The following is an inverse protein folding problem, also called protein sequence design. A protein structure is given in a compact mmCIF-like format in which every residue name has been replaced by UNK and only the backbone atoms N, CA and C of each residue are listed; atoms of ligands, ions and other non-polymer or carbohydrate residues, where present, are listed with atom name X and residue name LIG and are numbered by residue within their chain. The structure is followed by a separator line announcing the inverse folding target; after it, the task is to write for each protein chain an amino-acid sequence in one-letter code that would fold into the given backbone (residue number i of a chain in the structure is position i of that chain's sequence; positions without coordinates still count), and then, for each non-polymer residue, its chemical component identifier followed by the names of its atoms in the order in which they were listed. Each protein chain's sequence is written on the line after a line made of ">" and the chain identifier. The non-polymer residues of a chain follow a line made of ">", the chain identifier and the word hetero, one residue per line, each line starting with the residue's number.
data_IF_829808864710
#
_entry.id   IF_829808864710
#
_cell.length_a   1.000
_cell.length_b   1.000
_cell.length_c   1.000
_cell.angle_alpha   90.00
_cell.angle_beta   90.00
_cell.angle_gamma   90.00
#
_symmetry.space_group_name_H-M   'P 1'
#
loop_
_entity.id
_entity.type
_entity.pdbx_description
1 polymer ?
#
# COMPACT_ATOMS: atom_id res chain seq x y z
N UNK A 1 30.19 -2.45 -17.27
CA UNK A 1 29.47 -2.71 -18.33
C UNK A 1 27.99 -3.40 -17.79
N UNK A 2 26.67 -2.93 -17.88
CA UNK A 2 25.55 -3.37 -17.76
C UNK A 2 25.65 -4.60 -18.69
N UNK A 3 24.87 -5.43 -18.43
CA UNK A 3 24.47 -6.35 -19.25
C UNK A 3 23.26 -5.74 -20.67
N UNK A 4 23.94 -6.50 -21.43
CA UNK A 4 22.85 -6.08 -22.57
C UNK A 4 21.32 -5.93 -22.53
N UNK A 5 20.47 -5.79 -22.92
CA UNK A 5 18.70 -6.23 -22.49
C UNK A 5 18.49 -7.62 -23.65
N UNK A 6 17.39 -7.51 -23.32
CA UNK A 6 16.37 -8.70 -24.25
C UNK A 6 16.59 -9.10 -25.58
N UNK A 7 16.72 -9.76 -26.15
CA UNK A 7 16.95 -10.12 -28.03
C UNK A 7 15.32 -9.03 -28.14
N UNK A 8 16.05 -8.46 -29.26
CA UNK A 8 14.35 -7.41 -30.11
C UNK A 8 13.59 -8.37 -31.30
N UNK A 9 12.72 -8.32 -31.45
CA UNK A 9 12.13 -9.45 -32.41
C UNK A 9 12.94 -9.29 -34.10
N UNK A 10 13.53 -8.48 -34.28
CA UNK A 10 14.09 -8.20 -35.47
C UNK A 10 15.75 -9.12 -35.56
N UNK A 11 16.00 -9.31 -34.08
CA UNK A 11 17.15 -10.22 -33.81
C UNK A 11 17.07 -11.81 -33.42
N UNK A 12 15.84 -12.19 -33.10
CA UNK A 12 15.22 -13.07 -33.23
C UNK A 12 14.84 -13.89 -34.73
N UNK A 13 14.65 -12.85 -35.20
CA UNK A 13 14.29 -13.44 -37.08
C UNK A 13 15.69 -13.33 -37.45
N UNK A 14 16.67 -12.55 -37.36
CA UNK A 14 17.65 -13.17 -38.08
C UNK A 14 18.14 -14.04 -37.56
N UNK A 15 18.44 -14.78 -36.46
CA UNK A 15 19.16 -15.79 -35.65
C UNK A 15 18.39 -16.91 -36.46
N UNK A 16 16.91 -17.14 -36.44
CA UNK A 16 16.15 -18.17 -36.85
C UNK A 16 16.95 -18.17 -38.41
N UNK A 17 17.02 -17.10 -39.33
CA UNK A 17 17.03 -17.37 -40.61
C UNK A 17 18.84 -17.63 -40.96
N UNK A 18 19.67 -17.30 -39.82
CA UNK A 18 21.06 -17.49 -39.84
C UNK A 18 21.16 -19.24 -39.37
N UNK A 19 20.06 -20.04 -38.36
CA UNK A 19 19.99 -21.10 -37.88
C UNK A 19 19.82 -21.93 -39.42
N UNK A 20 18.78 -21.43 -39.62
CA UNK A 20 18.25 -22.47 -40.85
C UNK A 20 18.95 -22.46 -41.92
N UNK A 21 19.87 -21.81 -42.04
CA UNK A 21 21.23 -21.48 -42.92
C UNK A 21 22.68 -22.16 -43.02
N UNK A 22 21.92 -23.01 -41.59
CA UNK A 22 23.55 -23.47 -41.11
C UNK A 22 24.59 -23.02 -40.00
N UNK A 23 24.38 -21.74 -40.21
CA UNK A 23 25.82 -21.12 -39.68
C UNK A 23 26.01 -21.79 -38.46
N UNK A 24 27.28 -21.31 -37.89
CA UNK A 24 27.70 -21.66 -36.47
C UNK A 24 27.17 -20.53 -35.52
N UNK A 25 26.93 -21.46 -34.12
CA UNK A 25 26.30 -20.09 -33.07
C UNK A 25 27.85 -18.77 -33.10
N UNK A 26 29.11 -19.25 -33.31
CA UNK A 26 29.86 -18.52 -33.12
C UNK A 26 29.53 -17.17 -33.71
N UNK A 27 28.85 -17.46 -35.04
CA UNK A 27 28.95 -16.37 -36.63
C UNK A 27 28.07 -15.88 -36.55
N UNK A 28 26.78 -16.87 -36.00
CA UNK A 28 25.76 -15.68 -35.76
C UNK A 28 25.65 -15.00 -34.79
N UNK A 29 26.92 -14.85 -33.40
CA UNK A 29 26.52 -14.37 -32.57
C UNK A 29 27.46 -12.65 -32.72
N UNK A 30 28.47 -13.21 -33.77
CA UNK A 30 29.14 -11.67 -34.28
C UNK A 30 28.47 -11.25 -35.27
N UNK A 31 27.08 -12.06 -35.60
CA UNK A 31 26.61 -11.20 -36.80
C UNK A 31 25.41 -10.66 -36.18
N UNK A 32 24.75 -11.31 -34.79
CA UNK A 32 23.65 -10.44 -34.37
C UNK A 32 24.33 -9.45 -33.49
N UNK A 33 25.78 -8.91 -33.34
CA UNK A 33 26.71 -8.13 -31.82
C UNK A 33 26.16 -8.89 -30.79
N UNK A 34 25.81 -9.97 -29.96
CA UNK A 34 25.25 -10.47 -28.95
C UNK A 34 26.04 -11.86 -28.66
N UNK A 35 26.34 -11.92 -27.44
CA UNK A 35 27.02 -13.03 -26.51
C UNK A 35 26.40 -14.55 -27.36
N UNK A 36 27.67 -15.58 -27.50
CA UNK A 36 27.15 -17.14 -28.38
C UNK A 36 25.88 -17.52 -26.88
N UNK A 37 25.90 -17.22 -25.89
CA UNK A 37 25.27 -17.47 -24.62
C UNK A 37 23.56 -17.16 -24.97
N UNK A 38 23.34 -15.80 -25.55
CA UNK A 38 22.64 -15.24 -25.22
C UNK A 38 21.78 -15.87 -26.71
N UNK A 39 22.30 -16.08 -27.55
CA UNK A 39 21.42 -17.09 -29.34
C UNK A 39 21.33 -18.17 -29.20
N UNK A 40 22.22 -19.05 -27.95
CA UNK A 40 22.56 -20.62 -27.87
C UNK A 40 21.04 -20.52 -26.45
N UNK A 41 20.65 -19.65 -26.05
CA UNK A 41 19.34 -19.80 -25.13
C UNK A 41 18.17 -19.57 -25.84
N UNK A 42 18.19 -18.90 -26.54
CA UNK A 42 17.38 -18.38 -27.65
C UNK A 42 17.10 -19.50 -28.31
N UNK A 43 18.02 -20.21 -29.12
CA UNK A 43 17.33 -21.66 -30.31
C UNK A 43 17.03 -22.19 -29.53
N UNK A 44 17.93 -22.58 -28.16
CA UNK A 44 17.68 -23.81 -27.16
C UNK A 44 15.83 -23.30 -26.61
N UNK A 45 15.55 -22.62 -26.31
CA UNK A 45 14.15 -22.06 -25.75
C UNK A 45 13.88 -20.61 -26.58
N UNK A 46 12.91 -20.68 -27.43
CA UNK A 46 12.59 -19.79 -28.41
C UNK A 46 11.23 -18.74 -27.67
N UNK A 47 10.77 -19.40 -27.30
CA UNK A 47 9.31 -19.16 -26.91
C UNK A 47 9.26 -18.73 -25.21
N UNK A 48 10.88 -19.02 -24.30
CA UNK A 48 10.64 -18.80 -23.02
C UNK A 48 11.19 -16.96 -22.84
N UNK A 49 10.23 -16.76 -22.07
CA UNK A 49 9.89 -15.01 -21.83
C UNK A 49 11.32 -14.89 -21.71
N UNK A 50 12.06 -13.82 -21.87
CA UNK A 50 13.79 -13.37 -21.65
C UNK A 50 13.67 -12.40 -20.53
N UNK A 51 12.76 -12.86 -19.38
CA UNK A 51 12.87 -12.29 -18.20
C UNK A 51 13.92 -13.14 -17.41
N UNK A 52 15.13 -12.28 -17.49
CA UNK A 52 15.63 -12.11 -15.39
C UNK A 52 14.71 -12.13 -14.94
N UNK A 53 13.76 -12.78 -14.50
CA UNK A 53 13.08 -12.82 -13.11
C UNK A 53 14.08 -12.17 -12.34
N UNK A 54 13.92 -11.24 -11.79
CA UNK A 54 14.43 -10.84 -10.86
C UNK A 54 14.51 -11.27 -9.61
N UNK A 55 14.63 -11.76 -8.69
CA UNK A 55 14.31 -12.48 -7.65
C UNK A 55 13.98 -11.02 -7.37
N UNK A 56 12.45 -11.18 -7.12
CA UNK A 56 11.73 -10.01 -6.53
C UNK A 56 12.13 -9.79 -4.80
N UNK A 57 12.78 -9.19 -4.81
CA UNK A 57 13.23 -9.48 -3.63
C UNK A 57 12.46 -10.42 -2.18
N UNK A 58 12.66 -11.38 -2.25
CA UNK A 58 11.90 -12.47 -1.27
C UNK A 58 11.12 -12.04 -0.54
N UNK A 59 9.62 -11.33 -0.42
CA UNK A 59 8.71 -10.99 -0.09
C UNK A 59 8.96 -10.35 1.10
N UNK A 60 9.51 -9.30 1.83
CA UNK A 60 10.06 -8.94 2.58
C UNK A 60 8.68 -8.85 3.71
N UNK A 61 7.48 -8.84 3.29
CA UNK A 61 6.14 -8.68 3.42
C UNK A 61 5.26 -10.00 2.98
N UNK A 62 5.20 -11.12 3.58
CA UNK A 62 4.84 -12.32 3.65
C UNK A 62 3.50 -12.16 3.65
N UNK A 63 2.99 -13.43 3.34
CA UNK A 63 1.22 -13.63 3.17
C UNK A 63 0.52 -13.83 4.73
N UNK A 64 1.33 -14.67 5.82
CA UNK A 64 1.41 -14.85 7.23
C UNK A 64 1.28 -13.23 8.09
N UNK A 65 2.34 -12.18 7.72
CA UNK A 65 2.54 -10.48 8.06
C UNK A 65 0.78 -9.64 7.59
N UNK A 66 0.60 -9.85 6.33
CA UNK A 66 -1.01 -9.67 5.73
C UNK A 66 -2.18 -10.02 6.71
N UNK A 67 -2.00 -11.32 6.95
CA UNK A 67 -3.24 -12.06 7.88
C UNK A 67 -3.11 -11.45 9.47
N UNK A 68 -1.95 -11.27 10.03
CA UNK A 68 -1.14 -10.67 11.11
C UNK A 68 -2.02 -9.52 11.45
N UNK A 69 -1.67 -8.52 10.31
CA UNK A 69 -2.48 -7.17 10.30
C UNK A 69 -3.95 -7.07 10.06
N UNK A 70 -4.54 -7.82 9.22
CA UNK A 70 -6.02 -7.88 8.79
C UNK A 70 -6.31 -8.13 10.33
N UNK A 71 -6.09 -9.23 11.05
CA UNK A 71 -6.71 -9.76 12.17
C UNK A 71 -6.13 -8.63 13.16
N UNK A 72 -5.49 -8.25 13.63
CA UNK A 72 -5.48 -6.82 14.09
C UNK A 72 -6.36 -5.58 13.74
N UNK A 73 -6.50 -5.48 12.39
CA UNK A 73 -7.47 -4.71 12.18
C UNK A 73 -9.03 -4.79 12.45
N UNK A 74 -8.95 -6.43 12.26
CA UNK A 74 -10.81 -6.63 12.94
C UNK A 74 -11.09 -6.29 14.19
N UNK A 75 -9.74 -6.53 14.79
CA UNK A 75 -9.96 -6.53 16.57
C UNK A 75 -9.74 -4.93 16.79
N UNK A 76 -9.17 -4.13 16.36
CA UNK A 76 -8.82 -2.70 17.00
C UNK A 76 -8.90 -2.19 14.89
N UNK A 77 -10.20 -1.79 14.67
CA UNK A 77 -9.64 -1.10 13.01
C UNK A 77 -9.45 0.68 13.02
N UNK A 78 -8.94 1.04 13.97
CA UNK A 78 -8.18 2.72 14.36
C UNK A 78 -6.98 1.92 14.60
N UNK A 79 -6.63 1.01 14.97
CA UNK A 79 -4.45 1.08 14.84
C UNK A 79 -3.96 1.64 14.50
N UNK A 80 -3.35 2.24 15.06
CA UNK A 80 -1.95 3.40 14.11
C UNK A 80 -1.32 2.30 13.83
N UNK A 81 -0.38 2.99 12.49
CA UNK A 81 0.38 2.22 11.58
C UNK A 81 1.94 1.82 12.53
N UNK A 82 2.36 2.36 13.72
CA UNK A 82 3.20 1.94 14.60
C UNK A 82 2.60 0.81 15.14
N UNK A 83 1.44 0.25 15.71
CA UNK A 83 0.94 -0.70 16.33
C UNK A 83 0.87 -1.96 15.38
N UNK A 84 0.39 -1.80 13.93
CA UNK A 84 0.34 -2.61 12.84
C UNK A 84 2.19 -3.38 12.60
N UNK A 85 2.92 -2.18 12.70
CA UNK A 85 4.41 -2.90 12.18
C UNK A 85 4.65 -3.26 13.41
N UNK A 86 4.66 -3.44 14.85
CA UNK A 86 4.93 -4.06 15.48
C UNK A 86 4.47 -5.58 15.52
N UNK A 87 3.33 -5.74 15.10
CA UNK A 87 2.64 -7.01 15.01
C UNK A 87 3.07 -7.90 13.71
N UNK A 88 3.68 -6.50 12.96
CA UNK A 88 4.30 -7.87 11.84
C UNK A 88 5.46 -7.88 12.12
N UNK A 89 6.60 -7.16 12.93
CA UNK A 89 7.54 -7.73 13.63
C UNK A 89 7.31 -8.13 15.12
N UNK A 90 6.34 -8.80 15.61
CA UNK A 90 6.52 -10.05 16.14
C UNK A 90 7.31 -11.12 15.84
N UNK A 91 7.97 -11.71 16.63
CA UNK A 91 8.94 -12.61 16.13
C UNK A 91 9.34 -12.68 15.61
N UNK A 92 9.61 -12.32 14.50
CA UNK A 92 10.22 -11.77 13.27
C UNK A 92 12.05 -11.48 14.35
N UNK A 93 13.25 -11.56 13.39
CA UNK A 93 15.13 -11.54 13.75
C UNK A 93 14.74 -9.82 13.53
N UNK A 94 15.53 -9.43 14.73
CA UNK A 94 15.62 -7.90 15.40
C UNK A 94 17.04 -7.84 14.04
N UNK A 95 17.63 -8.43 13.18
CA UNK A 95 18.56 -7.99 12.16
C UNK A 95 17.91 -7.71 10.80
N UNK A 96 16.30 -7.67 10.95
CA UNK A 96 15.32 -7.86 9.44
C UNK A 96 14.05 -7.31 9.74
N UNK A 97 13.87 -5.98 10.18
CA UNK A 97 12.68 -6.03 10.64
C UNK A 97 12.27 -5.01 9.18
N UNK A 98 10.48 -5.67 9.65
CA UNK A 98 9.53 -4.73 8.07
C UNK A 98 9.61 -3.43 8.28
N UNK A 99 10.32 -2.80 7.56
CA UNK A 99 10.11 -0.96 7.86
C UNK A 99 8.22 -0.57 7.94
N UNK A 100 8.54 0.15 8.21
CA UNK A 100 7.28 1.21 8.57
C UNK A 100 6.12 1.35 7.40
N UNK A 101 7.19 1.53 6.27
CA UNK A 101 6.81 2.24 5.26
C UNK A 101 6.19 1.03 4.72
N UNK A 102 7.17 -0.01 4.29
CA UNK A 102 6.82 -1.30 3.66
C UNK A 102 5.57 -2.15 4.36
N UNK A 103 4.91 -1.44 5.88
CA UNK A 103 3.56 -1.94 6.06
C UNK A 103 2.51 -1.14 5.38
N UNK A 104 3.10 0.29 5.29
CA UNK A 104 2.02 0.98 4.73
C UNK A 104 2.05 1.12 3.19
N UNK A 105 2.88 1.15 2.22
CA UNK A 105 2.66 0.12 0.85
C UNK A 105 1.79 -0.92 0.65
N UNK A 106 2.13 -2.14 1.31
CA UNK A 106 1.25 -3.44 0.79
C UNK A 106 -0.41 -3.42 1.93
N UNK A 107 -0.52 -2.14 2.57
CA UNK A 107 -1.68 -1.67 3.14
C UNK A 107 -1.95 -0.57 2.25
N UNK A 108 -2.19 -0.01 1.27
CA UNK A 108 -2.13 1.29 0.50
C UNK A 108 -3.46 1.09 -0.13
N UNK A 109 -3.45 -0.32 -0.95
CA UNK A 109 -4.56 -0.42 -1.85
C UNK A 109 -6.63 -1.40 -1.54
N UNK A 110 -6.05 -1.42 0.20
CA UNK A 110 -7.59 -2.12 0.44
C UNK A 110 -7.80 -0.58 2.06
N UNK A 111 -6.93 0.23 2.20
CA UNK A 111 -7.40 0.78 3.86
C UNK A 111 -7.00 2.21 3.32
N UNK A 112 -7.38 2.81 4.27
CA UNK A 112 -8.02 4.52 4.04
C UNK A 112 -7.27 5.04 5.56
N UNK A 113 -6.54 5.84 5.49
CA UNK A 113 -5.86 6.83 6.79
C UNK A 113 -7.23 7.76 7.33
N UNK A 114 -7.59 7.96 8.17
CA UNK A 114 -8.38 8.83 9.30
C UNK A 114 -8.13 9.47 10.48
N UNK A 115 -7.73 10.53 10.31
CA UNK A 115 -7.34 11.48 11.43
C UNK A 115 -8.68 11.08 12.31
N UNK A 116 -8.23 11.10 13.95
CA UNK A 116 -9.27 10.54 14.78
C UNK A 116 -10.07 12.11 14.86
N UNK A 117 -11.54 11.87 15.12
CA UNK A 117 -11.93 13.57 15.67
C UNK A 117 -12.03 13.38 17.20
N UNK A 118 -11.03 14.29 17.42
CA UNK A 118 -10.62 14.91 19.15
C UNK A 118 -12.21 15.17 19.12
N UNK A 119 -12.83 14.51 20.75
CA UNK A 119 -13.94 14.28 21.16
C UNK A 119 -13.54 14.16 22.92
N UNK A 120 -14.36 15.54 23.56
CA UNK A 120 -14.42 15.53 24.61
C UNK A 120 -14.79 13.91 25.65
N UNK A 121 -14.37 13.41 26.09
CA UNK A 121 -14.66 11.84 27.03
C UNK A 121 -15.74 12.33 27.68
N UNK A 122 -16.77 11.70 27.21
CA UNK A 122 -17.95 11.40 27.80
C UNK A 122 -17.52 10.40 29.15
N UNK A 123 -17.80 10.77 30.55
CA UNK A 123 -18.87 9.35 31.30
C UNK A 123 -19.72 8.70 31.17
N UNK A 124 -20.08 7.93 31.49
CA UNK A 124 -20.71 6.76 31.78
C UNK A 124 -22.39 7.32 31.82
N UNK A 125 -22.27 8.03 33.23
CA UNK A 125 -23.39 8.93 33.28
C UNK A 125 -23.80 9.68 32.21
N UNK A 126 -23.11 10.63 31.85
CA UNK A 126 -23.06 11.75 31.09
C UNK A 126 -23.79 11.40 29.83
N UNK A 127 -23.36 9.89 28.92
CA UNK A 127 -23.87 9.55 28.26
C UNK A 127 -25.42 9.30 28.18
N UNK A 128 -25.26 8.63 29.27
CA UNK A 128 -27.05 8.18 29.62
C UNK A 128 -28.15 8.78 30.40
N UNK A 129 -27.67 10.31 31.09
CA UNK A 129 -28.25 11.90 30.94
C UNK A 129 -28.41 11.91 29.68
N UNK A 130 -27.49 12.69 28.48
CA UNK A 130 -27.46 13.08 27.34
C UNK A 130 -28.89 12.26 26.38
N UNK A 131 -29.07 10.91 26.93
CA UNK A 131 -29.58 10.24 25.51
C UNK A 131 -30.89 10.39 26.39
N UNK A 132 -31.24 10.20 27.69
CA UNK A 132 -32.36 10.56 28.34
C UNK A 132 -32.91 11.88 27.98
N UNK A 133 -32.28 12.81 27.73
CA UNK A 133 -32.95 14.34 27.39
C UNK A 133 -32.93 14.00 25.71
N UNK A 134 -32.31 13.68 25.58
CA UNK A 134 -32.34 13.46 23.76
C UNK A 134 -33.72 12.73 23.40
N UNK A 135 -34.42 11.51 24.24
CA UNK A 135 -35.18 10.93 24.14
C UNK A 135 -36.46 11.68 24.45
N UNK A 136 -36.44 12.86 25.33
CA UNK A 136 -37.80 12.93 26.45
C UNK A 136 -38.14 14.57 25.20
N UNK A 137 -37.10 14.76 24.22
CA UNK A 137 -37.06 16.14 23.40
C UNK A 137 -37.44 15.60 22.13
N UNK A 138 -37.12 14.50 22.05
CA UNK A 138 -37.04 13.93 20.31
C UNK A 138 -38.74 14.39 19.63
N UNK A 139 -39.63 14.76 19.93
CA UNK A 139 -40.33 15.10 19.34
C UNK A 139 -41.56 16.12 20.02
N UNK A 140 -40.58 16.98 20.29
CA UNK A 140 -41.32 18.55 21.04
C UNK A 140 -40.64 19.76 20.00
N UNK A 141 -40.71 19.59 18.57
CA UNK A 141 -40.13 20.29 17.91
C UNK A 141 -41.34 21.92 17.71
N UNK A 142 -42.33 21.71 18.11
CA UNK A 142 -43.34 22.75 18.14
C UNK A 142 -42.97 23.58 19.55
N UNK A 143 -42.52 23.31 20.55
CA UNK A 143 -42.24 23.30 22.08
C UNK A 143 -40.89 24.29 21.86
N UNK A 144 -39.65 23.63 21.09
CA UNK A 144 -38.53 24.06 20.62
C UNK A 144 -38.29 25.40 19.85
N UNK A 145 -39.60 25.34 18.99
CA UNK A 145 -39.98 27.01 17.92
C UNK A 145 -40.12 27.93 19.11
N UNK A 146 -40.63 27.90 20.48
CA UNK A 146 -40.60 29.14 21.12
C UNK A 146 -39.26 28.91 22.13
N UNK A 147 -38.75 28.06 21.99
CA UNK A 147 -37.28 28.66 22.78
C UNK A 147 -35.57 29.30 22.24
N UNK A 148 -35.52 30.23 23.15
CA UNK A 148 -34.38 31.00 22.22
C UNK A 148 -33.19 30.20 22.64
N UNK A 149 -31.94 29.89 22.39
CA UNK A 149 -31.09 29.45 22.49
C UNK A 149 -29.66 30.17 22.78
N UNK A 150 -28.75 30.55 23.44
CA UNK A 150 -27.93 30.91 23.92
C UNK A 150 -26.68 30.68 24.44
N UNK A 151 -25.53 30.47 23.89
CA UNK A 151 -24.43 30.17 24.50
C UNK A 151 -23.17 30.84 23.98
N UNK A 152 -22.21 31.18 25.63
CA UNK A 152 -21.16 32.10 25.05
C UNK A 152 -19.55 30.75 24.63
N UNK A 153 -19.00 31.83 23.04
CA UNK A 153 -17.90 31.48 22.63
C UNK A 153 -16.92 32.49 23.35
N UNK A 154 -15.93 32.09 23.76
CA UNK A 154 -14.42 33.09 23.80
C UNK A 154 -14.41 33.13 22.25
N UNK A 155 -14.20 34.58 22.00
CA UNK A 155 -13.90 36.04 21.01
C UNK A 155 -12.44 35.98 20.78
N UNK A 156 -11.49 35.08 20.32
CA UNK A 156 -9.92 35.30 20.04
C UNK A 156 -9.45 36.67 19.32
N UNK A 157 -9.12 37.45 19.49
CA UNK A 157 -8.50 38.56 18.57
C UNK A 157 -7.10 38.07 18.22
N UNK A 158 -6.65 36.97 18.06
CA UNK A 158 -5.33 36.78 17.18
C UNK A 158 -5.56 35.69 16.28
N UNK A 159 -6.16 35.66 14.96
CA UNK A 159 -5.95 34.77 14.09
C UNK A 159 -7.56 34.31 13.76
N UNK A 160 -7.50 33.92 12.37
CA UNK A 160 -8.97 33.41 11.94
C UNK A 160 -9.52 32.17 12.69
N UNK A 161 -11.19 33.08 13.66
CA UNK A 161 -11.61 32.11 13.81
C UNK A 161 -12.50 31.43 13.13
N UNK A 162 -12.11 30.13 12.83
CA UNK A 162 -12.64 29.26 11.47
C UNK A 162 -12.00 28.92 10.15
N UNK A 163 -11.68 29.54 9.77
CA UNK A 163 -10.87 29.44 8.63
C UNK A 163 -9.82 28.10 8.34
N UNK A 164 -9.88 27.14 8.45
CA UNK A 164 -8.73 26.28 7.64
C UNK A 164 -9.29 25.93 6.31
N UNK A 165 -8.52 26.03 5.87
CA UNK A 165 -8.34 26.25 3.72
C UNK A 165 -8.65 24.57 3.76
N UNK A 166 -9.88 24.61 2.69
CA UNK A 166 -9.90 23.37 1.96
C UNK A 166 -8.97 22.72 1.45
#
# INVERSE_FOLDING_TARGET
>A
MGRAGALTEAEKRGIWGWRAEGLKLSDIATRADRSRNAVKRFLDQPDATPGYVSNQNARIFTEPAKTRVSNKLRAAPRSPLKALTMQVNTGRSQRKPVSRETVRHNMANNMSFRRAIVREPLSRENRLRRVAFAMQNLNKIEEHRKIIYTDEKKFNLDGLDGYSDQ
#
